data_IF_382359405576
#
_entry.id   IF_382359405576
#
_cell.length_a   1.000
_cell.length_b   1.000
_cell.length_c   1.000
_cell.angle_alpha   90.00
_cell.angle_beta   90.00
_cell.angle_gamma   90.00
#
_symmetry.space_group_name_H-M   'P 1'
#
loop_
_entity.id
_entity.type
_entity.pdbx_description
1 polymer ?
#
# COMPACT_ATOMS: atom_id res chain seq x y z
N UNK A 1 28.42 -39.28 -16.90
CA UNK A 1 28.19 -38.97 -15.54
C UNK A 1 26.82 -38.01 -14.73
N UNK A 2 25.85 -38.42 -15.01
CA UNK A 2 24.55 -37.49 -14.61
C UNK A 2 23.61 -38.04 -13.51
N UNK A 3 24.04 -39.44 -12.94
CA UNK A 3 22.85 -40.29 -12.23
C UNK A 3 23.17 -40.06 -10.79
N UNK A 4 24.23 -39.55 -10.48
CA UNK A 4 24.94 -39.62 -8.67
C UNK A 4 24.39 -38.28 -7.62
N UNK A 5 23.72 -37.87 -8.51
CA UNK A 5 23.09 -36.21 -7.76
C UNK A 5 21.14 -36.52 -7.27
N UNK A 6 21.07 -37.63 -7.25
CA UNK A 6 19.67 -37.72 -7.17
C UNK A 6 19.43 -38.41 -5.61
N UNK A 7 20.33 -39.29 -4.73
CA UNK A 7 20.56 -39.77 -3.69
C UNK A 7 20.69 -39.46 -2.10
N UNK A 8 21.41 -38.04 -2.75
CA UNK A 8 21.35 -36.84 -0.89
C UNK A 8 20.54 -35.94 -0.28
N UNK A 9 19.15 -36.35 -1.70
CA UNK A 9 18.22 -35.56 -0.61
C UNK A 9 16.92 -36.06 0.28
N UNK A 10 17.28 -37.19 0.58
CA UNK A 10 16.43 -37.93 1.62
C UNK A 10 16.68 -38.60 3.11
N UNK A 11 17.79 -37.66 3.53
CA UNK A 11 17.99 -38.08 4.71
C UNK A 11 17.56 -37.01 6.13
N UNK A 12 17.31 -35.58 5.86
CA UNK A 12 16.76 -34.96 6.88
C UNK A 12 15.21 -35.23 6.81
N UNK A 13 15.07 -35.99 7.27
CA UNK A 13 13.29 -36.40 7.84
C UNK A 13 13.68 -35.76 9.96
N UNK A 14 12.74 -34.91 9.40
CA UNK A 14 12.40 -33.64 10.66
C UNK A 14 12.78 -34.51 12.02
N UNK A 15 13.76 -35.09 12.74
CA UNK A 15 13.14 -34.90 14.52
C UNK A 15 12.45 -34.36 14.97
N UNK A 16 11.13 -33.81 14.70
CA UNK A 16 10.02 -32.74 15.68
C UNK A 16 9.59 -34.16 16.47
N UNK A 17 10.85 -33.58 17.43
CA UNK A 17 10.62 -34.75 19.02
C UNK A 17 9.54 -33.57 19.57
N UNK A 18 7.77 -34.27 19.82
CA UNK A 18 7.07 -33.28 19.79
C UNK A 18 6.92 -33.82 21.39
N UNK A 19 7.71 -32.50 22.57
CA UNK A 19 7.94 -32.66 23.69
C UNK A 19 6.12 -33.22 24.41
N UNK A 20 6.34 -34.22 25.01
CA UNK A 20 5.63 -34.53 25.71
C UNK A 20 4.52 -33.47 26.42
N UNK A 21 3.93 -33.96 26.97
CA UNK A 21 2.82 -32.91 27.77
C UNK A 21 3.21 -32.06 29.08
N UNK A 22 3.90 -33.49 29.49
CA UNK A 22 4.68 -33.53 31.31
C UNK A 22 6.05 -32.72 31.08
N UNK A 23 6.84 -32.39 29.79
CA UNK A 23 7.87 -31.72 29.60
C UNK A 23 7.50 -30.61 29.95
N UNK A 24 6.49 -29.91 28.82
CA UNK A 24 6.15 -28.50 29.11
C UNK A 24 5.52 -28.15 30.20
N UNK A 25 5.43 -29.00 31.52
CA UNK A 25 5.21 -28.79 32.67
C UNK A 25 6.18 -28.41 33.60
N UNK A 26 7.40 -28.78 33.27
CA UNK A 26 8.52 -28.81 33.91
C UNK A 26 9.54 -27.36 33.85
N UNK A 27 10.59 -27.07 34.81
CA UNK A 27 11.26 -26.20 34.65
C UNK A 27 12.46 -26.19 35.60
N UNK A 28 13.59 -25.62 35.27
CA UNK A 28 14.36 -26.10 36.08
C UNK A 28 15.02 -24.39 36.08
N UNK A 29 15.43 -24.33 37.66
CA UNK A 29 16.53 -23.16 38.07
C UNK A 29 17.26 -23.42 39.37
N UNK A 30 18.28 -22.22 39.17
CA UNK A 30 19.11 -22.09 40.17
C UNK A 30 18.63 -21.48 41.37
N UNK A 31 18.62 -21.46 42.85
CA UNK A 31 18.49 -20.58 43.70
C UNK A 31 19.28 -19.54 43.99
N UNK A 32 19.29 -18.23 44.11
CA UNK A 32 19.60 -16.68 44.15
C UNK A 32 19.87 -16.68 45.42
N UNK A 33 18.82 -16.52 46.02
CA UNK A 33 18.22 -16.20 47.17
C UNK A 33 17.79 -16.41 48.37
N UNK A 34 17.44 -16.67 49.74
CA UNK A 34 16.57 -17.30 50.33
C UNK A 34 16.54 -16.73 51.78
N UNK A 35 14.91 -16.27 52.22
CA UNK A 35 14.99 -15.34 53.12
C UNK A 35 13.72 -16.13 54.19
N UNK A 36 14.64 -17.39 54.72
CA UNK A 36 13.76 -17.57 55.80
C UNK A 36 13.05 -17.00 56.94
N UNK A 37 13.07 -15.67 57.40
CA UNK A 37 11.59 -15.00 57.97
C UNK A 37 10.26 -14.52 57.17
N UNK A 38 10.69 -14.28 55.82
CA UNK A 38 10.02 -14.23 55.38
C UNK A 38 8.91 -15.12 54.30
N UNK A 39 9.33 -16.50 54.44
CA UNK A 39 9.03 -17.74 53.55
C UNK A 39 9.25 -17.24 51.73
N UNK A 40 10.26 -16.55 51.46
CA UNK A 40 10.58 -16.04 50.26
C UNK A 40 12.01 -17.26 49.15
N UNK A 41 11.51 -17.46 48.29
CA UNK A 41 12.77 -17.86 47.31
C UNK A 41 12.78 -17.16 46.32
N UNK A 42 13.96 -16.82 46.01
CA UNK A 42 14.31 -16.06 44.59
C UNK A 42 14.92 -17.08 43.49
N UNK A 43 14.85 -17.24 42.35
CA UNK A 43 15.03 -18.65 41.95
C UNK A 43 15.39 -17.81 40.53
N UNK A 44 17.20 -18.47 39.89
CA UNK A 44 17.86 -17.72 38.37
C UNK A 44 17.16 -18.91 37.44
N UNK A 45 16.29 -18.02 36.94
CA UNK A 45 15.91 -19.04 35.54
C UNK A 45 16.40 -19.15 33.98
N UNK A 46 16.35 -20.31 33.50
CA UNK A 46 16.80 -19.80 31.93
C UNK A 46 15.51 -20.70 31.44
N UNK A 47 14.47 -20.03 31.54
CA UNK A 47 13.02 -20.82 30.71
C UNK A 47 12.55 -19.55 29.79
N UNK A 48 12.05 -19.80 28.47
CA UNK A 48 11.73 -19.04 27.56
C UNK A 48 10.14 -18.48 28.21
N UNK A 49 9.61 -20.13 28.66
CA UNK A 49 7.67 -19.49 28.90
C UNK A 49 7.72 -18.87 30.01
N UNK A 50 8.06 -18.43 31.20
CA UNK A 50 8.05 -18.20 32.24
C UNK A 50 7.20 -16.64 32.15
N UNK A 51 6.52 -16.27 30.87
CA UNK A 51 5.51 -15.55 30.30
C UNK A 51 4.12 -16.29 30.76
N UNK A 52 3.88 -17.16 30.65
CA UNK A 52 2.77 -17.97 31.09
C UNK A 52 2.84 -18.45 32.16
N UNK A 53 3.54 -18.22 33.10
CA UNK A 53 3.47 -18.07 34.97
C UNK A 53 2.57 -17.04 35.03
N UNK A 54 1.51 -16.88 36.37
CA UNK A 54 1.03 -15.94 36.79
C UNK A 54 1.14 -15.65 38.20
N UNK A 55 1.55 -15.00 39.04
CA UNK A 55 1.52 -14.63 40.19
C UNK A 55 0.02 -15.12 41.02
N UNK A 56 0.33 -16.01 41.89
CA UNK A 56 -0.28 -17.20 42.53
C UNK A 56 -0.61 -18.22 42.36
N UNK A 57 0.37 -18.53 41.15
CA UNK A 57 0.16 -20.43 40.56
C UNK A 57 1.08 -20.91 41.48
N UNK A 58 0.57 -22.05 41.69
CA UNK A 58 0.71 -23.20 42.65
C UNK A 58 2.01 -24.00 41.48
N UNK A 59 3.05 -24.25 42.09
CA UNK A 59 4.42 -25.06 41.66
C UNK A 59 5.15 -25.80 43.03
N UNK A 60 5.27 -26.92 42.29
CA UNK A 60 5.86 -27.97 43.25
C UNK A 60 7.52 -27.83 42.93
N UNK A 61 8.77 -28.06 43.78
CA UNK A 61 9.83 -28.15 43.28
C UNK A 61 10.38 -29.28 44.06
N UNK A 62 11.26 -29.69 43.64
CA UNK A 62 12.14 -30.87 43.93
C UNK A 62 13.33 -30.91 43.54
N UNK A 63 14.45 -32.03 44.00
CA UNK A 63 15.80 -31.93 43.84
C UNK A 63 15.60 -32.90 42.30
N UNK A 64 16.89 -32.60 41.51
CA UNK A 64 17.33 -33.64 40.38
C UNK A 64 17.25 -34.82 40.58
N UNK A 65 17.77 -35.06 42.03
CA UNK A 65 17.94 -36.54 42.56
C UNK A 65 16.62 -37.17 42.89
N UNK A 66 16.06 -36.90 43.68
CA UNK A 66 14.94 -37.27 44.24
C UNK A 66 13.96 -36.98 43.89
N UNK A 67 12.74 -37.37 43.04
CA UNK A 67 11.17 -36.62 42.58
C UNK A 67 10.14 -36.92 43.46
N UNK A 68 10.78 -37.81 44.26
CA UNK A 68 9.27 -38.54 45.67
C UNK A 68 8.97 -37.22 46.61
N UNK A 69 10.36 -36.63 46.71
CA UNK A 69 10.02 -35.60 47.70
C UNK A 69 9.61 -33.82 46.95
N UNK A 70 8.66 -33.64 47.26
CA UNK A 70 7.94 -32.31 46.62
C UNK A 70 8.01 -31.22 47.71
N UNK A 71 8.08 -30.24 47.19
CA UNK A 71 7.56 -29.00 48.16
C UNK A 71 7.10 -27.75 47.75
N UNK A 72 5.67 -27.65 48.28
CA UNK A 72 4.73 -26.78 47.38
C UNK A 72 5.14 -25.20 47.71
N UNK A 73 5.02 -24.23 46.66
CA UNK A 73 5.20 -23.01 46.26
C UNK A 73 3.86 -22.26 45.52
N UNK A 74 4.15 -21.04 45.72
CA UNK A 74 3.47 -20.01 45.44
C UNK A 74 4.04 -18.81 44.33
N UNK A 75 3.81 -18.60 43.02
CA UNK A 75 4.62 -17.14 42.41
C UNK A 75 4.22 -16.28 43.11
N UNK A 76 5.31 -15.48 43.76
CA UNK A 76 4.90 -13.73 44.16
C UNK A 76 4.88 -12.47 42.37
N UNK A 77 6.01 -13.01 42.20
CA UNK A 77 6.26 -11.90 41.37
C UNK A 77 7.33 -12.75 40.56
N UNK A 78 7.52 -12.26 39.05
CA UNK A 78 8.34 -12.42 38.21
C UNK A 78 8.95 -11.83 37.05
N UNK A 79 10.55 -11.91 36.26
CA UNK A 79 11.18 -11.17 35.95
C UNK A 79 11.46 -12.20 34.70
N UNK A 80 12.39 -11.61 33.97
CA UNK A 80 12.43 -12.72 32.40
C UNK A 80 13.73 -13.47 32.90
N UNK A 81 14.39 -13.00 33.67
CA UNK A 81 15.74 -13.83 34.27
C UNK A 81 15.40 -14.31 36.03
N UNK A 82 14.21 -14.24 37.10
CA UNK A 82 14.27 -14.37 38.11
C UNK A 82 12.83 -14.59 38.60
N UNK A 83 12.30 -15.84 39.18
CA UNK A 83 11.00 -15.62 39.65
C UNK A 83 11.09 -15.92 41.15
N UNK A 84 10.13 -15.00 41.70
CA UNK A 84 10.32 -14.76 43.60
C UNK A 84 9.31 -16.00 43.72
N UNK A 85 9.22 -17.05 44.64
CA UNK A 85 8.43 -18.08 45.18
C UNK A 85 8.17 -17.78 46.62
N UNK A 86 6.96 -18.02 46.99
CA UNK A 86 6.18 -18.09 48.60
C UNK A 86 6.55 -19.67 49.22
N UNK A 87 6.91 -19.67 49.79
CA UNK A 87 7.24 -21.35 50.09
C UNK A 87 6.30 -21.59 51.56
N UNK A 88 5.16 -21.27 52.07
CA UNK A 88 5.06 -21.57 52.93
C UNK A 88 5.19 -22.57 54.34
N UNK A 89 5.71 -23.23 53.94
CA UNK A 89 6.65 -24.19 54.99
C UNK A 89 7.92 -24.57 54.99
N UNK A 90 9.25 -23.30 54.77
CA UNK A 90 10.05 -23.20 54.07
C UNK A 90 11.22 -24.41 54.85
N UNK A 91 10.40 -23.90 56.21
CA UNK A 91 11.59 -24.69 57.27
C UNK A 91 11.54 -26.29 57.12
N UNK A 92 10.14 -26.87 56.84
CA UNK A 92 9.98 -28.06 56.38
C UNK A 92 10.79 -28.51 55.14
N UNK A 93 10.73 -28.00 54.32
CA UNK A 93 10.78 -28.07 52.96
C UNK A 93 12.23 -27.90 52.81
N UNK A 94 13.20 -27.70 53.81
CA UNK A 94 14.61 -27.36 54.17
C UNK A 94 14.81 -28.88 54.28
N UNK A 95 14.47 -29.35 55.06
CA UNK A 95 14.57 -31.11 56.03
C UNK A 95 14.34 -31.79 54.79
N UNK A 96 13.41 -31.87 53.68
CA UNK A 96 13.22 -32.49 52.14
C UNK A 96 13.76 -32.44 51.42
N UNK A 97 13.96 -31.40 51.14
CA UNK A 97 14.96 -30.87 49.64
C UNK A 97 15.75 -29.73 49.84
N UNK A 98 17.15 -30.16 49.32
CA UNK A 98 18.70 -29.24 49.80
C UNK A 98 18.12 -27.84 49.51
N UNK A 99 18.04 -27.53 49.84
CA UNK A 99 17.81 -25.24 49.96
C UNK A 99 18.78 -24.86 50.09
N UNK A 100 19.74 -24.53 49.55
CA UNK A 100 20.83 -23.90 49.52
C UNK A 100 20.99 -22.79 48.90
N UNK A 101 21.63 -21.88 48.87
CA UNK A 101 22.10 -20.63 47.69
C UNK A 101 23.42 -21.45 46.85
N UNK A 102 22.75 -21.64 45.29
CA UNK A 102 23.14 -22.05 44.37
C UNK A 102 23.07 -23.43 44.15
N UNK A 103 22.13 -24.00 45.01
CA UNK A 103 21.49 -25.43 44.75
C UNK A 103 20.53 -25.28 43.04
N UNK A 104 20.28 -26.38 42.20
CA UNK A 104 19.52 -26.65 41.29
C UNK A 104 18.27 -27.09 41.79
N UNK A 105 17.28 -26.58 40.90
CA UNK A 105 15.71 -27.23 42.11
C UNK A 105 15.06 -27.32 39.93
N UNK A 106 14.13 -28.55 40.30
CA UNK A 106 13.27 -29.03 39.00
C UNK A 106 11.90 -28.41 39.99
N UNK A 107 10.90 -27.82 38.74
CA UNK A 107 9.60 -26.81 39.20
C UNK A 107 8.99 -28.17 38.31
N UNK A 108 7.58 -28.11 39.14
CA UNK A 108 6.49 -28.98 38.27
C UNK A 108 5.15 -27.88 38.35
N UNK A 109 4.57 -27.51 37.33
CA UNK A 109 3.39 -26.60 37.40
C UNK A 109 2.12 -26.93 36.50
N UNK A 110 0.97 -27.76 36.84
CA UNK A 110 -0.27 -27.85 36.55
C UNK A 110 -0.49 -26.42 35.67
N UNK A 111 -0.76 -25.42 36.47
CA UNK A 111 -0.96 -24.29 35.99
C UNK A 111 -0.18 -23.50 34.60
N UNK A 112 1.04 -24.01 34.46
CA UNK A 112 2.29 -23.63 33.67
C UNK A 112 1.43 -24.26 32.73
N UNK A 113 0.81 -25.43 32.35
CA UNK A 113 0.66 -26.18 31.37
C UNK A 113 -0.89 -26.15 30.93
N UNK A 114 -1.46 -25.70 31.80
CA UNK A 114 -3.13 -24.69 31.24
C UNK A 114 -2.72 -23.87 30.68
N UNK A 115 -1.58 -22.73 31.10
CA UNK A 115 -1.43 -21.52 30.12
C UNK A 115 -1.11 -21.66 29.03
N UNK A 116 -0.24 -22.45 29.31
CA UNK A 116 0.76 -23.05 27.74
C UNK A 116 -0.52 -23.39 26.25
N UNK A 117 -1.30 -24.05 27.30
CA UNK A 117 -2.29 -24.84 26.43
C UNK A 117 -3.29 -23.23 26.09
N UNK A 118 -3.64 -22.99 26.60
CA UNK A 118 -4.55 -21.35 26.59
C UNK A 118 -3.57 -20.67 25.44
N UNK A 119 -2.59 -20.95 26.06
CA UNK A 119 -1.60 -19.62 25.26
C UNK A 119 -1.29 -20.14 23.46
N UNK A 120 -1.42 -21.52 23.44
CA UNK A 120 -1.20 -21.88 22.26
C UNK A 120 -2.40 -21.89 21.34
N UNK A 121 -3.99 -21.98 22.07
CA UNK A 121 -5.26 -21.90 21.59
C UNK A 121 -5.43 -20.89 20.72
N UNK A 122 -4.76 -19.90 21.74
CA UNK A 122 -5.00 -18.16 21.60
C UNK A 122 -4.10 -17.36 20.09
N UNK A 123 -3.00 -18.30 20.26
CA UNK A 123 -1.84 -18.26 18.81
C UNK A 123 -3.01 -18.82 17.67
N UNK A 124 -3.95 -20.18 17.84
CA UNK A 124 -4.31 -20.37 16.45
C UNK A 124 -5.64 -19.75 16.35
N UNK A 125 -6.37 -19.25 17.15
CA UNK A 125 -7.13 -18.13 17.30
C UNK A 125 -6.87 -16.70 16.48
N UNK A 126 -5.53 -16.01 16.79
CA UNK A 126 -4.97 -14.78 16.47
C UNK A 126 -4.40 -14.65 14.74
N UNK A 127 -4.22 -16.38 14.24
CA UNK A 127 -3.78 -16.68 13.13
C UNK A 127 -4.26 -16.75 11.98
N UNK A 128 -5.75 -17.28 12.76
CA UNK A 128 -6.96 -17.67 11.40
C UNK A 128 -7.53 -15.67 11.37
N UNK A 129 -7.89 -15.10 12.58
CA UNK A 129 -7.98 -13.43 12.84
C UNK A 129 -7.33 -12.97 11.64
N UNK A 130 -5.69 -12.80 11.48
CA UNK A 130 -4.92 -11.95 10.59
C UNK A 130 -5.59 -13.12 9.70
N UNK A 131 -5.62 -13.99 8.83
CA UNK A 131 -5.43 -15.07 7.80
C UNK A 131 -7.13 -13.90 7.01
N UNK A 132 -7.83 -14.24 7.89
CA UNK A 132 -9.91 -13.15 7.77
C UNK A 132 -9.58 -11.87 6.88
N UNK A 133 -8.87 -10.73 8.10
CA UNK A 133 -7.82 -9.48 7.81
C UNK A 133 -7.43 -9.64 6.91
N UNK A 134 -6.68 -10.17 6.50
CA UNK A 134 -6.04 -10.31 5.10
C UNK A 134 -6.61 -10.91 3.97
N UNK A 135 -7.42 -11.43 3.89
CA UNK A 135 -8.54 -11.93 2.99
C UNK A 135 -9.13 -10.68 2.77
N UNK A 136 -9.72 -9.48 3.78
CA UNK A 136 -11.02 -8.56 3.63
C UNK A 136 -10.07 -7.62 3.05
N UNK A 137 -8.57 -7.29 3.22
CA UNK A 137 -8.12 -6.61 2.58
C UNK A 137 -7.87 -6.91 1.42
N UNK A 138 -7.20 -7.52 0.69
CA UNK A 138 -6.94 -8.29 -0.86
C UNK A 138 -8.44 -7.62 -1.69
N UNK A 139 -9.64 -8.23 -0.92
CA UNK A 139 -11.11 -8.17 -1.89
C UNK A 139 -11.05 -6.32 -1.59
N UNK A 140 -10.84 -5.66 -0.85
CA UNK A 140 -10.72 -4.06 -0.69
C UNK A 140 -10.26 -3.47 -1.81
N UNK A 141 -8.81 -4.05 -1.48
CA UNK A 141 -7.73 -3.58 -2.80
C UNK A 141 -8.12 -4.03 -3.94
N UNK A 142 -8.81 -5.10 -4.59
CA UNK A 142 -9.33 -5.61 -5.85
C UNK A 142 -10.48 -4.44 -6.04
N UNK A 143 -11.04 -4.35 -5.60
CA UNK A 143 -12.60 -3.61 -6.05
C UNK A 143 -12.03 -1.99 -5.93
N UNK A 144 -10.97 -1.61 -5.66
CA UNK A 144 -10.12 -0.23 -5.62
C UNK A 144 -9.52 -0.27 -7.03
N UNK A 145 -8.92 -1.45 -7.42
CA UNK A 145 -7.98 -1.50 -8.94
C UNK A 145 -9.51 -1.32 -9.94
N UNK A 146 -10.59 -2.05 -9.67
CA UNK A 146 -11.17 -2.10 -10.61
C UNK A 146 -12.34 -0.98 -10.87
N UNK A 147 -12.32 0.00 -9.54
CA UNK A 147 -13.03 1.43 -9.50
C UNK A 147 -12.11 2.34 -10.48
N UNK A 148 -10.44 2.17 -10.38
CA UNK A 148 -9.55 2.60 -11.31
C UNK A 148 -9.66 2.58 -12.81
N UNK A 149 -9.89 1.11 -13.06
CA UNK A 149 -9.69 0.90 -14.08
C UNK A 149 -10.63 1.57 -14.99
N UNK A 150 -11.99 1.12 -14.26
CA UNK A 150 -13.91 1.86 -15.01
C UNK A 150 -13.21 3.65 -14.70
N UNK A 151 -12.30 4.43 -13.96
CA UNK A 151 -12.22 5.55 -14.26
C UNK A 151 -11.56 6.00 -15.63
N UNK A 152 -10.30 5.16 -15.55
CA UNK A 152 -9.24 5.26 -16.76
C UNK A 152 -10.02 4.54 -18.00
N UNK A 153 -10.58 3.83 -18.14
CA UNK A 153 -12.05 3.79 -19.64
C UNK A 153 -12.93 4.61 -19.58
N UNK A 154 -13.30 5.55 -18.76
CA UNK A 154 -14.18 6.38 -19.18
C UNK A 154 -13.32 7.74 -19.32
N UNK A 155 -12.63 8.20 -18.90
CA UNK A 155 -11.16 8.84 -19.04
C UNK A 155 -10.94 8.72 -20.53
N UNK A 156 -10.58 7.54 -20.80
CA UNK A 156 -9.79 7.95 -22.12
C UNK A 156 -10.83 7.48 -23.27
N UNK A 157 -12.16 6.78 -23.19
CA UNK A 157 -13.64 7.26 -23.78
C UNK A 157 -13.20 8.61 -24.39
N UNK A 158 -13.40 9.32 -23.33
CA UNK A 158 -13.54 11.14 -23.48
C UNK A 158 -12.57 11.69 -23.84
N UNK A 159 -11.53 11.62 -23.72
CA UNK A 159 -10.84 11.94 -24.40
C UNK A 159 -10.35 11.25 -26.18
N UNK A 160 -10.65 9.99 -26.25
CA UNK A 160 -10.89 10.14 -27.86
C UNK A 160 -12.11 10.75 -28.55
N UNK A 161 -12.95 10.91 -27.44
CA UNK A 161 -14.50 12.26 -28.22
C UNK A 161 -13.80 13.57 -28.38
N UNK A 162 -12.54 14.12 -27.42
CA UNK A 162 -12.04 15.33 -27.44
C UNK A 162 -11.38 15.42 -28.84
N UNK A 163 -10.53 14.48 -28.82
CA UNK A 163 -9.45 14.07 -30.49
C UNK A 163 -10.34 14.70 -31.08
N UNK A 164 -11.38 13.92 -32.00
CA UNK A 164 -12.06 13.50 -32.82
C UNK A 164 -12.79 15.12 -32.99
N UNK A 165 -13.49 15.67 -31.76
CA UNK A 165 -14.14 17.06 -32.15
C UNK A 165 -12.76 18.18 -32.43
N UNK A 166 -11.78 17.50 -31.88
CA UNK A 166 -10.34 19.07 -32.09
C UNK A 166 -9.91 18.64 -34.20
N UNK A 167 -10.37 16.95 -33.85
CA UNK A 167 -10.09 17.21 -35.51
C UNK A 167 -11.03 17.42 -36.44
N UNK A 168 -11.98 17.42 -36.33
CA UNK A 168 -13.37 17.58 -37.12
C UNK A 168 -12.84 19.68 -37.22
N UNK A 169 -13.08 20.31 -35.97
CA UNK A 169 -12.89 21.50 -36.25
C UNK A 169 -11.54 22.05 -36.54
N UNK A 170 -10.51 21.34 -36.52
CA UNK A 170 -9.50 21.58 -37.76
C UNK A 170 -9.53 21.86 -39.03
N UNK A 171 -9.98 20.41 -39.23
CA UNK A 171 -11.12 20.15 -40.73
C UNK A 171 -11.79 21.73 -41.43
N UNK A 172 -12.72 21.72 -40.68
CA UNK A 172 -14.06 22.73 -40.73
C UNK A 172 -13.06 23.79 -40.57
N UNK A 173 -12.30 24.46 -40.39
CA UNK A 173 -11.33 25.52 -40.03
C UNK A 173 -10.57 25.67 -41.73
N UNK A 174 -10.01 24.63 -42.08
CA UNK A 174 -8.88 24.54 -43.50
C UNK A 174 -9.91 24.45 -44.17
N UNK A 175 -11.20 24.30 -44.08
CA UNK A 175 -12.25 24.22 -45.37
C UNK A 175 -12.62 25.99 -45.44
N UNK A 176 -13.11 26.54 -44.37
CA UNK A 176 -13.39 27.89 -44.36
C UNK A 176 -12.24 28.69 -45.14
N UNK A 177 -10.79 28.43 -45.06
CA UNK A 177 -9.87 28.93 -45.20
C UNK A 177 -9.53 28.80 -46.53
N UNK A 178 -9.76 27.78 -47.32
CA UNK A 178 -10.02 27.41 -48.67
C UNK A 178 -10.78 28.41 -49.16
N UNK A 179 -12.15 28.37 -48.83
CA UNK A 179 -13.13 29.06 -49.49
C UNK A 179 -12.99 30.67 -49.12
N UNK A 180 -12.27 31.42 -48.49
CA UNK A 180 -11.81 32.65 -48.12
C UNK A 180 -10.61 33.00 -49.50
N UNK A 181 -10.29 32.20 -49.44
CA UNK A 181 -8.28 31.86 -50.52
C UNK A 181 -9.22 31.89 -51.87
N UNK A 182 -10.39 31.10 -52.35
CA UNK A 182 -11.15 31.37 -53.56
C UNK A 182 -11.50 32.21 -53.88
N UNK A 183 -12.06 32.65 -52.57
CA UNK A 183 -13.46 34.20 -52.58
C UNK A 183 -12.37 34.85 -53.33
N UNK A 184 -11.00 34.86 -52.49
CA UNK A 184 -10.15 36.16 -52.80
C UNK A 184 -9.58 36.25 -54.19
N UNK A 185 -9.22 34.94 -55.02
CA UNK A 185 -8.78 34.88 -55.95
C UNK A 185 -9.61 35.34 -57.21
N UNK A 186 -10.95 35.20 -56.91
CA UNK A 186 -12.19 35.58 -57.78
C UNK A 186 -12.46 36.93 -57.66
N UNK A 187 -12.30 37.36 -56.66
CA UNK A 187 -12.05 39.14 -56.52
C UNK A 187 -11.63 39.68 -56.95
N UNK A 188 -9.87 39.27 -56.87
CA UNK A 188 -9.29 39.63 -58.19
C UNK A 188 -9.24 39.38 -59.23
N UNK A 189 -9.92 38.50 -59.58
CA UNK A 189 -9.80 38.20 -61.43
C UNK A 189 -10.95 39.51 -61.51
N UNK A 190 -11.70 39.59 -61.05
CA UNK A 190 -13.06 39.73 -61.49
C UNK A 190 -12.49 41.43 -61.28
N UNK A 191 -12.08 42.47 -60.59
CA UNK A 191 -10.83 43.48 -60.28
C UNK A 191 -10.08 43.93 -61.40
N UNK A 192 -9.28 43.28 -61.61
CA UNK A 192 -8.64 43.24 -63.08
C UNK A 192 -9.54 43.24 -64.80
N UNK A 193 -10.26 42.47 -64.54
CA UNK A 193 -11.51 42.19 -65.44
C UNK A 193 -12.28 43.60 -65.52
N UNK A 194 -12.42 44.31 -64.74
CA UNK A 194 -13.21 45.87 -64.58
C UNK A 194 -11.89 46.79 -65.03
N UNK A 195 -11.04 46.40 -64.61
CA UNK A 195 -9.58 47.56 -65.18
C UNK A 195 -9.09 47.44 -66.83
N UNK A 196 -9.64 46.13 -67.22
CA UNK A 196 -9.10 46.21 -68.92
C UNK A 196 -10.73 46.96 -68.91
N UNK A 197 -11.39 46.24 -68.38
CA UNK A 197 -12.80 46.99 -69.20
C UNK A 197 -12.90 48.46 -69.38
N UNK A 198 -12.52 49.22 -67.72
CA UNK A 198 -12.21 50.48 -67.92
C UNK A 198 -11.13 51.05 -68.36
N UNK A 199 -9.95 50.68 -69.28
CA UNK A 199 -8.90 51.04 -70.48
C UNK A 199 -9.82 50.98 -71.37
N UNK A 200 -10.74 50.05 -72.10
CA UNK A 200 -11.00 50.16 -73.15
C UNK A 200 -12.40 50.78 -73.26
N UNK A 201 -12.67 51.31 -72.40
CA UNK A 201 -14.04 51.92 -72.15
C UNK A 201 -13.40 53.66 -72.31
N UNK A 202 -12.15 53.59 -71.98
CA UNK A 202 -11.33 55.16 -72.52
C UNK A 202 -10.82 55.12 -73.63
N UNK A 203 -10.16 53.72 -74.27
CA UNK A 203 -10.07 53.64 -75.57
C UNK A 203 -11.17 54.47 -76.56
N UNK A 204 -12.74 53.41 -76.05
CA UNK A 204 -13.68 54.01 -76.90
C UNK A 204 -14.48 55.40 -76.52
N UNK A 205 -13.51 55.74 -75.91
CA UNK A 205 -14.79 57.22 -75.61
C UNK A 205 -14.37 58.25 -76.72
N UNK A 206 -15.74 57.96 -76.98
CA UNK A 206 -15.71 59.43 -77.89
C UNK A 206 -15.91 60.30 -77.51
N UNK A 207 -14.60 60.84 -77.78
CA UNK A 207 -14.84 62.60 -77.62
C UNK A 207 -15.47 63.46 -78.09
N UNK A 208 -16.56 63.90 -77.83
CA UNK A 208 -17.56 64.71 -78.35
C UNK A 208 -16.69 65.98 -79.01
N UNK A 209 -16.26 65.76 -79.59
CA UNK A 209 -16.00 67.00 -81.05
C UNK A 209 -17.05 67.94 -81.00
N UNK A 210 -17.76 68.40 -80.29
CA UNK A 210 -18.84 68.97 -79.81
C UNK A 210 -17.66 70.63 -79.65
N UNK A 211 -17.24 71.02 -80.91
CA UNK A 211 -16.73 72.16 -80.75
C UNK A 211 -17.56 73.33 -79.66
N UNK A 212 -16.79 74.11 -78.98
CA UNK A 212 -17.14 75.41 -78.35
C UNK A 212 -17.30 76.16 -79.43
N UNK A 213 -18.09 75.98 -80.31
CA UNK A 213 -18.83 76.70 -81.13
C UNK A 213 -19.88 77.30 -80.13
N UNK A 214 -19.40 78.65 -79.51
CA UNK A 214 -20.19 79.19 -78.60
C UNK A 214 -21.50 79.55 -79.16
N UNK A 215 -22.39 79.53 -78.58
CA UNK A 215 -24.12 79.60 -78.84
C UNK A 215 -24.06 81.01 -79.74
N UNK A 216 -23.15 81.85 -79.25
CA UNK A 216 -23.21 83.67 -78.79
C UNK A 216 -21.84 84.09 -80.51
N UNK A 217 -21.43 83.15 -80.72
CA UNK A 217 -20.46 83.73 -81.81
C UNK A 217 -21.05 83.65 -83.05
N UNK A 218 -23.15 83.85 -83.47
CA UNK A 218 -23.69 84.12 -84.62
C UNK A 218 -24.62 84.92 -84.38
N UNK A 219 -23.96 86.35 -83.45
CA UNK A 219 -25.28 87.27 -83.21
C UNK A 219 -24.56 88.41 -84.38
N UNK A 220 -26.01 88.02 -85.24
CA UNK A 220 -25.55 89.55 -86.78
C UNK A 220 -25.52 90.92 -86.53
N UNK A 221 -25.45 91.49 -84.93
CA UNK A 221 -25.12 92.57 -84.56
C UNK A 221 -23.43 93.34 -84.61
N UNK A 222 -22.70 92.19 -84.13
CA UNK A 222 -21.27 92.23 -83.90
C UNK A 222 -20.30 92.95 -85.25
N UNK A 223 -20.41 92.03 -86.25
CA UNK A 223 -20.39 92.46 -87.58
C UNK A 223 -20.67 94.00 -88.10
N UNK A 224 -19.30 94.81 -87.75
CA UNK A 224 -18.83 96.30 -88.25
C UNK A 224 -18.73 95.97 -89.61
N UNK A 225 -19.23 96.77 -90.71
CA UNK A 225 -18.63 96.69 -92.06
C UNK A 225 -17.52 97.74 -91.84
N UNK A 226 -16.21 97.29 -92.55
CA UNK A 226 -14.73 98.25 -93.12
C UNK A 226 -14.76 97.63 -94.70
#
# INVERSE_FOLDING_TARGET
>A
MKIFLIISLSLFSFFSMAATEDEIAIFSGRVSRINFKADLMRIKINFGNVKYLNSKDKVEFFDERDSNKRCKAYVVGKSNEYILFKVPSINFCKTKVFLSVGAYLKFFSVDLLNNIKMGKSLIDILLKKRLALSGKLRREQKDLDSFIEKVNSVNARYQILRDKLEAEWRDNIATLEEDKTTSLRNYKDLERRIEDLDMKLERYRIEDKNLKTDRWALDPRLYYKK
#
